data_IF_064748093625
#
_entry.id   IF_064748093625
#
_cell.length_a   1.000
_cell.length_b   1.000
_cell.length_c   1.000
_cell.angle_alpha   90.00
_cell.angle_beta   90.00
_cell.angle_gamma   90.00
#
_symmetry.space_group_name_H-M   'P 1'
#
loop_
_entity.id
_entity.type
_entity.pdbx_description
1 polymer ?
#
# COMPACT_ATOMS: atom_id res chain seq x y z
N UNK A 1 -10.25 -13.47 17.97
CA UNK A 1 -10.22 -13.21 16.98
C UNK A 1 -9.61 -12.89 15.98
N UNK A 2 -9.67 -12.68 15.76
CA UNK A 2 -10.03 -12.77 14.76
C UNK A 2 -8.99 -11.57 14.22
N UNK A 3 -8.14 -12.06 14.82
CA UNK A 3 -7.52 -11.12 14.10
C UNK A 3 -7.99 -11.49 12.64
N UNK A 4 -8.10 -10.39 11.41
CA UNK A 4 -8.14 -11.14 10.51
C UNK A 4 -7.46 -9.75 9.76
N UNK A 5 -7.25 -10.23 8.16
CA UNK A 5 -6.91 -9.22 7.78
C UNK A 5 -7.93 -7.93 7.39
N UNK A 6 -7.46 -6.66 7.81
CA UNK A 6 -8.36 -5.88 7.24
C UNK A 6 -7.63 -5.07 5.78
N UNK A 7 -8.97 -5.19 4.94
CA UNK A 7 -8.85 -4.52 3.74
C UNK A 7 -9.41 -3.28 3.47
N UNK A 8 -8.41 -2.16 2.97
CA UNK A 8 -9.00 -1.18 2.27
C UNK A 8 -8.94 -1.14 1.09
N UNK A 9 -10.08 -0.41 0.20
CA UNK A 9 -10.66 -0.26 -1.06
C UNK A 9 -9.95 0.61 -1.74
N UNK A 10 -9.61 0.88 -3.36
CA UNK A 10 -9.27 2.25 -3.76
C UNK A 10 -9.94 1.68 -4.98
N UNK A 11 -10.88 2.50 -5.50
CA UNK A 11 -11.21 2.81 -7.12
C UNK A 11 -9.84 3.23 -8.09
N UNK A 12 -9.59 2.54 -8.83
CA UNK A 12 -8.45 3.37 -9.96
C UNK A 12 -9.33 4.07 -10.94
N UNK A 13 -8.57 4.68 -11.68
CA UNK A 13 -9.20 5.61 -12.80
C UNK A 13 -9.98 4.98 -13.57
N UNK A 14 -9.40 3.74 -14.05
CA UNK A 14 -10.20 2.95 -14.89
C UNK A 14 -11.06 1.80 -14.38
N UNK A 15 -12.02 2.65 -13.05
CA UNK A 15 -13.34 1.64 -12.98
C UNK A 15 -12.96 0.71 -11.84
N UNK A 16 -11.41 -0.20 -11.97
CA UNK A 16 -11.15 -1.01 -11.36
C UNK A 16 -11.18 -0.93 -9.63
N UNK A 17 -11.89 -1.72 -8.76
CA UNK A 17 -11.66 -1.55 -7.67
C UNK A 17 -10.62 -2.78 -7.02
N UNK A 18 -9.19 -2.08 -6.32
CA UNK A 18 -8.33 -2.96 -5.52
C UNK A 18 -8.25 -2.77 -4.03
N UNK A 19 -7.82 -3.83 -3.90
CA UNK A 19 -7.72 -4.11 -2.21
C UNK A 19 -6.39 -3.50 -1.55
N UNK A 20 -6.19 -3.60 -0.51
CA UNK A 20 -4.94 -2.48 0.03
C UNK A 20 -5.25 -3.40 1.19
N UNK A 21 -4.02 -4.10 1.98
CA UNK A 21 -3.78 -4.26 3.06
C UNK A 21 -2.02 -4.24 3.63
N UNK A 22 -2.14 -4.26 4.89
CA UNK A 22 -0.87 -4.37 5.61
C UNK A 22 -0.73 -5.27 6.38
N UNK A 23 0.34 -6.51 6.83
CA UNK A 23 0.53 -7.31 7.55
C UNK A 23 1.81 -7.82 7.80
N UNK A 24 2.32 -8.15 8.50
CA UNK A 24 3.83 -9.03 8.95
C UNK A 24 3.81 -9.98 7.86
N UNK A 25 3.33 -10.71 7.62
CA UNK A 25 3.32 -11.88 6.93
C UNK A 25 3.53 -11.58 5.63
N UNK A 26 3.08 -10.74 5.01
CA UNK A 26 2.95 -10.04 3.60
C UNK A 26 4.09 -9.34 3.27
N UNK A 27 4.76 -8.43 4.73
CA UNK A 27 5.57 -7.84 4.05
C UNK A 27 6.95 -8.36 4.20
N UNK A 28 6.96 -9.57 4.78
CA UNK A 28 8.25 -10.15 4.67
C UNK A 28 8.14 -10.81 3.20
N UNK A 29 6.72 -11.50 2.49
CA UNK A 29 7.24 -12.14 1.36
C UNK A 29 7.66 -10.57 0.02
N UNK A 30 7.27 -9.23 0.72
CA UNK A 30 7.52 -8.56 -0.22
C UNK A 30 9.28 -8.50 0.09
N UNK A 31 9.32 -8.02 1.16
CA UNK A 31 11.16 -7.89 1.76
C UNK A 31 11.97 -9.12 1.00
N UNK A 32 11.13 -10.42 0.62
CA UNK A 32 12.29 -11.44 -0.30
C UNK A 32 11.94 -11.40 -1.74
N UNK A 33 10.66 -10.47 -1.98
CA UNK A 33 10.75 -10.62 -3.74
C UNK A 33 10.63 -9.08 -4.50
N UNK A 34 10.96 -8.38 -3.34
CA UNK A 34 11.00 -6.90 -3.98
C UNK A 34 11.42 -6.15 -2.90
N UNK A 35 12.85 -6.54 -2.61
CA UNK A 35 13.49 -5.62 -1.47
C UNK A 35 13.71 -4.05 -1.51
N UNK A 36 13.38 -3.51 -2.95
CA UNK A 36 13.70 -2.57 -2.83
C UNK A 36 12.44 -1.62 -2.64
N UNK A 37 11.03 -2.08 -2.87
CA UNK A 37 9.94 -1.38 -2.28
C UNK A 37 9.78 -2.12 -0.94
N UNK A 38 10.44 -2.76 -0.08
CA UNK A 38 10.33 -3.29 1.40
C UNK A 38 11.47 -1.97 1.91
N UNK A 39 12.54 -1.86 1.41
CA UNK A 39 13.06 -0.71 1.83
C UNK A 39 12.56 0.69 2.08
N UNK A 40 12.23 1.28 0.66
CA UNK A 40 11.12 2.32 0.67
C UNK A 40 10.29 2.56 1.34
N UNK A 41 9.63 1.21 1.95
CA UNK A 41 8.22 1.49 2.55
C UNK A 41 9.19 1.72 4.24
N UNK A 42 10.02 0.88 4.53
CA UNK A 42 10.22 1.15 6.18
C UNK A 42 10.89 2.49 5.69
N UNK A 43 11.78 3.54 5.41
CA UNK A 43 11.68 4.63 5.46
C UNK A 43 10.58 5.62 5.58
N UNK A 44 9.33 4.99 4.65
CA UNK A 44 8.18 5.66 5.18
C UNK A 44 8.18 6.41 6.82
N UNK A 45 8.30 4.92 7.07
CA UNK A 45 7.33 4.43 8.84
C UNK A 45 8.50 5.17 9.36
N UNK A 46 10.10 5.22 8.88
CA UNK A 46 10.87 5.73 10.22
C UNK A 46 11.13 7.19 9.58
N UNK A 47 10.74 7.74 8.42
CA UNK A 47 10.74 9.27 8.43
C UNK A 47 9.89 10.28 9.24
N UNK A 48 10.54 11.17 9.48
CA UNK A 48 9.57 11.83 10.68
C UNK A 48 9.01 13.23 9.82
N UNK A 49 9.80 13.17 8.08
CA UNK A 49 8.95 14.57 7.60
C UNK A 49 7.97 13.85 6.57
N UNK A 50 7.07 13.53 6.30
CA UNK A 50 5.68 12.77 5.55
C UNK A 50 5.58 13.53 4.31
N UNK A 51 6.05 13.25 3.22
CA UNK A 51 5.44 13.32 1.88
C UNK A 51 4.48 12.95 1.60
N UNK A 52 3.32 14.19 1.57
CA UNK A 52 2.02 13.55 1.32
C UNK A 52 1.86 12.45 -0.12
N UNK A 53 2.62 13.32 -1.03
CA UNK A 53 2.44 12.85 -2.53
C UNK A 53 2.79 11.16 -2.39
N UNK A 54 4.14 11.51 -2.08
CA UNK A 54 5.18 10.48 -2.61
C UNK A 54 5.12 9.29 -1.41
N UNK A 55 5.13 9.31 -0.30
CA UNK A 55 5.24 8.67 0.51
C UNK A 55 3.83 7.84 0.81
N UNK A 56 3.16 8.87 0.65
CA UNK A 56 1.29 7.99 0.48
C UNK A 56 1.70 6.88 -0.81
N UNK A 57 1.95 6.90 -2.22
CA UNK A 57 2.00 6.75 -2.69
C UNK A 57 2.29 5.06 -2.41
N UNK A 58 3.78 5.38 -1.95
CA UNK A 58 4.40 4.44 -1.65
C UNK A 58 3.94 3.37 -0.76
N UNK A 59 3.12 3.63 0.68
CA UNK A 59 2.25 3.16 1.19
C UNK A 59 1.15 2.50 0.19
N UNK A 60 0.27 3.12 -0.59
CA UNK A 60 -0.29 2.76 -0.79
C UNK A 60 -0.48 1.51 -2.00
N UNK A 61 0.79 1.44 -2.88
CA UNK A 61 1.12 0.30 -3.82
C UNK A 61 1.84 -0.87 -2.79
N UNK A 62 2.46 -0.62 -1.78
CA UNK A 62 3.42 -1.53 -1.04
C UNK A 62 1.64 -2.49 -0.05
N UNK A 63 0.56 -1.75 0.21
CA UNK A 63 -0.48 -2.42 0.46
C UNK A 63 -1.55 -2.98 -0.39
N UNK A 64 -0.93 -2.81 -2.06
CA UNK A 64 -1.59 -3.42 -2.73
C UNK A 64 -1.00 -4.50 -2.83
N UNK A 65 0.44 -4.44 -3.30
CA UNK A 65 0.83 -5.86 -3.16
C UNK A 65 0.82 -7.02 -2.10
N UNK A 66 0.96 -5.89 -1.18
CA UNK A 66 0.55 -7.24 0.13
C UNK A 66 -1.13 -7.75 -0.19
N UNK A 67 -1.97 -7.37 -0.64
CA UNK A 67 -3.15 -8.02 -1.06
C UNK A 67 -3.23 -9.22 -2.08
N UNK A 68 -2.42 -8.30 -2.82
CA UNK A 68 -2.03 -9.51 -4.00
C UNK A 68 -1.36 -10.43 -4.24
N UNK A 69 -0.40 -10.38 -3.06
CA UNK A 69 1.08 -11.19 -2.86
C UNK A 69 0.69 -12.88 -3.83
N UNK A 70 0.09 -13.40 -4.19
CA UNK A 70 -0.42 -14.74 -4.64
C UNK A 70 -0.71 -14.33 -6.27
N UNK A 71 -0.71 -13.18 -6.76
CA UNK A 71 -1.39 -12.79 -8.03
C UNK A 71 -0.17 -12.40 -8.75
N UNK A 72 -0.33 -13.06 -10.13
CA UNK A 72 0.68 -12.97 -11.11
C UNK A 72 0.52 -11.73 -11.71
N UNK A 73 -0.57 -11.23 -11.70
CA UNK A 73 -1.19 -10.05 -12.80
C UNK A 73 -1.25 -8.47 -12.26
N UNK A 74 -0.41 -8.16 -11.19
CA UNK A 74 -0.14 -7.10 -10.33
C UNK A 74 0.28 -5.84 -11.38
N UNK A 75 0.01 -4.97 -11.41
CA UNK A 75 0.37 -3.80 -11.64
C UNK A 75 1.60 -3.63 -11.45
N UNK A 76 2.63 -3.17 -12.37
CA UNK A 76 3.97 -2.18 -11.82
C UNK A 76 3.24 -1.02 -10.56
N UNK A 77 4.20 -0.46 -10.09
CA UNK A 77 3.88 0.48 -9.78
C UNK A 77 3.88 1.85 -10.32
N UNK A 78 5.00 2.04 -11.90
CA UNK A 78 4.37 2.93 -12.69
C UNK A 78 2.90 2.86 -12.96
N UNK A 79 2.55 1.66 -13.29
CA UNK A 79 1.35 1.29 -13.97
C UNK A 79 0.24 1.80 -12.79
N UNK A 80 0.25 1.25 -11.65
CA UNK A 80 -0.15 1.60 -10.38
C UNK A 80 -0.72 2.92 -10.25
N UNK A 81 0.62 3.71 -9.97
CA UNK A 81 0.22 5.07 -9.47
C UNK A 81 -0.31 5.98 -10.81
N UNK A 82 0.06 5.54 -12.42
CA UNK A 82 -0.78 6.15 -13.27
C UNK A 82 -2.30 6.61 -13.36
N UNK A 83 -2.97 5.12 -12.60
CA UNK A 83 -4.52 4.87 -11.91
C UNK A 83 -4.84 5.30 -10.75
N UNK A 84 -4.34 5.84 -10.34
CA UNK A 84 -4.22 6.65 -8.70
C UNK A 84 -4.94 7.76 -9.36
N UNK A 85 -6.18 7.43 -8.61
CA UNK A 85 -6.87 9.30 -8.92
C UNK A 85 -6.13 10.30 -7.94
N UNK A 86 -6.56 11.18 -8.95
CA UNK A 86 -5.57 12.35 -8.23
C UNK A 86 -6.54 13.03 -7.23
N UNK A 87 -6.41 12.77 -5.64
CA UNK A 87 -7.33 12.87 -5.22
C UNK A 87 -6.26 13.23 -3.57
N UNK A 88 -5.73 13.95 -3.12
CA UNK A 88 -4.90 14.27 -1.98
C UNK A 88 -5.30 13.49 -0.92
N UNK A 89 -6.55 13.84 -0.73
CA UNK A 89 -7.10 13.47 0.85
C UNK A 89 -7.54 12.08 0.53
N UNK A 90 -8.02 11.69 -0.23
CA UNK A 90 -8.75 10.15 -0.62
C UNK A 90 -6.89 9.35 -0.44
N UNK A 91 -6.27 9.62 -1.28
CA UNK A 91 -4.90 8.82 -0.39
C UNK A 91 -3.89 8.96 0.50
N UNK A 92 -4.17 10.17 1.20
CA UNK A 92 -3.57 10.07 2.69
C UNK A 92 -4.87 9.93 3.90
N UNK A 93 -5.77 9.90 3.45
CA UNK A 93 -6.49 9.38 4.24
C UNK A 93 -6.44 7.37 4.43
N UNK A 94 -6.39 6.78 2.79
CA UNK A 94 -6.40 5.57 3.04
C UNK A 94 -4.82 4.75 3.23
N UNK A 95 -3.83 5.52 3.19
CA UNK A 95 -2.76 5.64 3.97
C UNK A 95 -2.46 5.53 5.37
N UNK A 96 -2.79 6.62 5.88
CA UNK A 96 -3.40 6.78 7.15
C UNK A 96 -3.50 5.38 7.86
N UNK A 97 -4.85 5.08 7.00
CA UNK A 97 -5.76 3.88 7.82
C UNK A 97 -4.84 2.32 7.17
N UNK A 98 -4.28 2.68 6.11
CA UNK A 98 -3.44 1.43 6.24
C UNK A 98 -2.22 0.90 7.38
N UNK A 99 -1.70 2.11 7.97
CA UNK A 99 -0.83 1.91 8.40
C UNK A 99 -1.14 2.17 10.15
N UNK A 100 -2.52 2.69 10.26
CA UNK A 100 -2.92 2.94 11.96
C UNK A 100 -3.86 1.73 12.11
N UNK A 101 -4.54 1.43 11.39
CA UNK A 101 -5.04 -0.15 11.41
C UNK A 101 -4.17 -1.43 12.30
N UNK A 102 -2.56 -1.16 12.40
CA UNK A 102 -1.72 -2.20 12.56
C UNK A 102 -1.59 -1.54 14.31
N UNK A 103 -2.03 -0.21 14.37
CA UNK A 103 -1.55 0.10 15.79
C UNK A 103 -2.70 -0.85 17.30
N UNK A 104 -3.79 -1.23 17.33
CA UNK A 104 -3.78 -2.01 18.24
C UNK A 104 -3.03 -3.13 18.77
#
# INVERSE_FOLDING_TARGET
MNSKNTYQELELENGEIVKLTLNFARLLKIKSTQPKLYERFMKVLQNKEFDIVFDSLTVLYTGYVCANISNESVLSEEEFTELVPFDLEVINVLAGKLIQSKKK
#
